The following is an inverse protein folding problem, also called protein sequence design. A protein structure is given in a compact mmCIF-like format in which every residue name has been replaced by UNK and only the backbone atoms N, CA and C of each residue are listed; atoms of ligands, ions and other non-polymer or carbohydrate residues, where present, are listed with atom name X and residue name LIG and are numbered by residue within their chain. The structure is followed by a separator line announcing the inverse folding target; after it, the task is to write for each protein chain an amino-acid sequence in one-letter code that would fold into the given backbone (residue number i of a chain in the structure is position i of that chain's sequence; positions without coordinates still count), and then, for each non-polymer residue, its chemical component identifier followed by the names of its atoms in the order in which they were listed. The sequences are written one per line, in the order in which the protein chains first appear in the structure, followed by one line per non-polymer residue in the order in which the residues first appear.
data_IF_378908833863
#
_entry.id   IF_378908833863
#
_cell.length_a   1.000
_cell.length_b   1.000
_cell.length_c   1.000
_cell.angle_alpha   90.00
_cell.angle_beta   90.00
_cell.angle_gamma   90.00
#
_symmetry.space_group_name_H-M   'P 1'
#
loop_
_entity.id
_entity.type
_entity.pdbx_description
1 polymer ?
#
# COMPACT_ATOMS: atom_id res chain seq x y z
N UNK A 1 13.18 21.08 -2.25
CA UNK A 1 13.78 20.41 -1.06
C UNK A 1 13.02 19.69 -0.90
N UNK A 2 14.17 18.46 -0.29
CA UNK A 2 14.02 16.62 -0.12
C UNK A 2 13.15 17.04 0.99
N UNK A 3 12.20 16.03 1.36
CA UNK A 3 10.73 15.56 2.10
C UNK A 3 10.80 14.26 2.25
N UNK A 4 10.24 14.59 3.81
CA UNK A 4 10.31 13.06 4.56
C UNK A 4 8.54 13.23 5.30
N UNK A 5 7.65 13.15 4.77
CA UNK A 5 6.04 13.35 5.82
C UNK A 5 5.45 11.61 6.44
N UNK A 6 5.38 12.32 7.29
CA UNK A 6 5.02 11.19 7.94
C UNK A 6 3.68 11.40 8.53
N UNK A 7 2.49 10.89 7.62
CA UNK A 7 0.91 11.09 7.81
C UNK A 7 0.10 9.96 7.75
N UNK A 8 -0.75 9.98 8.72
CA UNK A 8 -1.59 8.70 8.63
C UNK A 8 -2.05 8.14 7.41
N UNK A 9 -2.54 6.85 7.48
CA UNK A 9 -3.45 6.29 6.64
C UNK A 9 -4.37 6.68 6.05
N UNK A 10 -4.70 7.24 5.07
CA UNK A 10 -5.87 7.95 4.15
C UNK A 10 -6.02 9.62 4.57
N UNK A 11 -4.56 9.88 4.86
CA UNK A 11 -4.77 11.54 4.82
C UNK A 11 -3.68 11.71 3.55
N UNK A 12 -3.79 11.26 2.51
CA UNK A 12 -3.72 11.16 1.01
C UNK A 12 -2.03 11.35 0.62
N UNK A 13 -1.63 11.03 1.26
CA UNK A 13 -0.12 10.55 0.84
C UNK A 13 0.37 10.37 -0.44
N UNK A 14 -0.50 9.33 -1.07
CA UNK A 14 0.15 9.13 -2.97
C UNK A 14 -0.62 10.79 -3.97
N UNK A 15 -1.63 11.46 -3.11
CA UNK A 15 -1.84 12.42 -3.55
C UNK A 15 -0.60 13.49 -3.72
N UNK A 16 0.09 13.66 -2.54
CA UNK A 16 1.05 14.58 -2.42
C UNK A 16 2.41 14.33 -3.73
N UNK A 17 2.64 13.39 -4.39
CA UNK A 17 3.71 12.86 -5.64
C UNK A 17 2.78 13.05 -6.59
N UNK A 18 1.74 12.07 -6.53
CA UNK A 18 0.50 12.69 -8.42
C UNK A 18 0.22 14.21 -8.27
N UNK A 19 0.13 15.14 -6.87
CA UNK A 19 0.05 16.20 -7.27
C UNK A 19 1.21 17.18 -8.22
N UNK A 20 2.48 16.85 -7.35
CA UNK A 20 3.64 17.38 -7.26
C UNK A 20 4.42 17.03 -8.65
N UNK A 21 3.91 15.65 -9.46
CA UNK A 21 4.26 15.54 -10.71
C UNK A 21 3.69 15.91 -11.66
N UNK A 22 2.29 16.82 -11.46
CA UNK A 22 1.66 17.65 -12.63
C UNK A 22 2.44 18.93 -12.58
N UNK A 23 3.18 19.31 -11.77
CA UNK A 23 3.67 20.76 -11.73
C UNK A 23 5.25 20.86 -11.70
N UNK A 24 5.96 19.70 -11.88
CA UNK A 24 7.47 19.66 -12.37
C UNK A 24 7.12 19.16 -13.57
N UNK A 25 8.27 19.54 -14.63
CA UNK A 25 8.58 18.97 -15.98
C UNK A 25 9.35 17.72 -15.86
N UNK A 26 8.80 16.82 -16.37
CA UNK A 26 9.61 15.59 -16.62
C UNK A 26 9.28 14.57 -15.62
N UNK A 27 9.71 13.17 -15.19
CA UNK A 27 9.26 12.11 -15.40
C UNK A 27 9.15 12.23 -13.43
N UNK A 28 8.08 11.52 -12.74
CA UNK A 28 7.63 10.87 -11.82
C UNK A 28 8.33 9.36 -11.23
N UNK A 29 9.11 8.81 -10.16
CA UNK A 29 9.54 7.85 -10.69
C UNK A 29 9.05 7.59 -8.83
N UNK A 30 7.68 6.43 -8.77
CA UNK A 30 7.56 6.11 -7.69
C UNK A 30 7.84 4.45 -7.03
N UNK A 31 8.38 4.50 -6.00
CA UNK A 31 8.95 3.34 -5.35
C UNK A 31 7.96 2.76 -4.45
N UNK A 32 7.35 1.45 -4.37
CA UNK A 32 6.05 1.25 -3.35
C UNK A 32 6.30 -0.34 -3.71
N UNK A 33 6.29 -0.82 -2.15
CA UNK A 33 6.21 -2.74 -1.85
C UNK A 33 4.69 -3.12 -2.22
N UNK A 34 3.89 -2.10 -2.70
CA UNK A 34 2.29 -2.87 -2.89
C UNK A 34 1.90 -3.05 -4.19
N UNK A 35 2.24 -3.86 -4.82
CA UNK A 35 2.02 -4.79 -5.84
C UNK A 35 0.57 -4.32 -6.76
N UNK A 36 -0.69 -4.60 -5.77
CA UNK A 36 -2.08 -4.55 -5.70
C UNK A 36 -2.28 -3.04 -5.90
N UNK A 37 -1.67 -1.93 -5.14
CA UNK A 37 -2.16 -0.89 -5.13
C UNK A 37 -1.20 0.07 -6.29
N UNK A 38 -0.08 -0.63 -7.16
CA UNK A 38 0.21 0.52 -8.40
C UNK A 38 -0.64 -0.12 -9.43
N UNK A 39 -1.49 -0.90 -9.61
CA UNK A 39 -2.16 -1.28 -10.44
C UNK A 39 -3.20 0.01 -9.84
N UNK A 40 -4.29 -0.17 -9.00
CA UNK A 40 -5.36 0.90 -8.72
C UNK A 40 -5.27 2.36 -8.95
N UNK A 41 -3.56 2.97 -8.45
CA UNK A 41 -3.58 3.81 -8.51
C UNK A 41 -2.88 4.10 -10.23
N UNK A 42 -2.51 3.40 -11.06
CA UNK A 42 -2.21 3.83 -12.05
C UNK A 42 -3.54 3.82 -13.10
N UNK A 43 -4.56 2.90 -12.97
CA UNK A 43 -5.99 3.07 -13.81
C UNK A 43 -6.39 4.25 -13.11
N UNK A 44 -6.46 4.65 -11.98
CA UNK A 44 -7.19 5.92 -11.93
C UNK A 44 -6.18 6.87 -12.13
N UNK A 45 -5.21 7.38 -12.29
CA UNK A 45 -4.59 8.22 -12.92
C UNK A 45 -4.92 8.17 -14.64
N UNK A 46 -4.61 6.76 -14.89
CA UNK A 46 -5.25 7.24 -17.02
C UNK A 46 -6.71 6.99 -17.33
N UNK A 47 -7.53 6.87 -16.17
CA UNK A 47 -9.00 7.56 -16.45
C UNK A 47 -8.87 8.94 -16.19
N UNK A 48 -7.90 9.55 -15.69
CA UNK A 48 -8.14 11.03 -15.58
C UNK A 48 -6.99 11.59 -16.53
N UNK A 49 -6.87 11.07 -17.59
CA UNK A 49 -6.02 11.73 -18.90
C UNK A 49 -3.96 11.81 -18.08
N UNK A 50 -3.99 11.02 -17.05
CA UNK A 50 -2.49 11.32 -16.99
C UNK A 50 -1.87 10.02 -17.16
N UNK A 51 -0.62 10.24 -18.01
CA UNK A 51 -0.19 9.08 -18.35
C UNK A 51 0.78 8.18 -17.53
N UNK A 52 0.02 7.39 -17.24
CA UNK A 52 1.07 6.45 -15.80
C UNK A 52 1.53 5.07 -16.62
N UNK A 53 2.11 4.17 -15.89
CA UNK A 53 2.33 2.67 -15.99
C UNK A 53 3.12 2.18 -14.48
N UNK A 54 2.81 0.71 -14.35
CA UNK A 54 3.75 -0.08 -13.00
C UNK A 54 4.69 -1.15 -14.13
N UNK A 55 5.67 -1.11 -13.33
CA UNK A 55 6.68 -2.20 -14.00
C UNK A 55 6.69 -2.89 -12.47
N UNK A 56 6.49 -4.18 -12.30
CA UNK A 56 6.39 -5.24 -11.19
C UNK A 56 6.95 -6.63 -12.05
N UNK A 57 6.69 -7.64 -10.82
CA UNK A 57 7.27 -8.79 -11.03
C UNK A 57 5.87 -9.42 -11.90
N UNK A 58 4.51 -8.87 -11.35
CA UNK A 58 3.35 -9.66 -11.79
C UNK A 58 2.69 -9.45 -13.23
N UNK A 59 3.59 -8.93 -13.67
CA UNK A 59 3.15 -8.49 -15.20
C UNK A 59 4.32 -9.12 -16.36
N UNK A 60 3.39 -9.76 -17.28
CA UNK A 60 4.20 -10.74 -18.29
C UNK A 60 5.62 -10.47 -19.23
N UNK A 61 6.59 -10.94 -19.15
CA UNK A 61 7.93 -10.30 -19.56
C UNK A 61 7.63 -9.21 -20.91
N UNK A 62 7.25 -9.71 -22.12
CA UNK A 62 6.47 -9.01 -23.14
C UNK A 62 5.96 -7.95 -22.46
N UNK A 63 5.20 -8.15 -21.80
CA UNK A 63 4.54 -6.74 -21.53
C UNK A 63 5.01 -5.56 -21.13
N UNK A 64 6.18 -6.13 -19.87
CA UNK A 64 7.33 -5.29 -19.47
C UNK A 64 8.20 -4.92 -20.21
N UNK A 65 8.74 -5.10 -21.21
CA UNK A 65 9.63 -5.04 -22.74
C UNK A 65 9.04 -3.87 -23.31
N UNK A 66 7.71 -3.84 -23.46
CA UNK A 66 6.81 -2.98 -24.06
C UNK A 66 6.70 -1.63 -23.33
N UNK A 67 6.23 -1.87 -22.10
CA UNK A 67 6.47 -0.60 -20.78
C UNK A 67 7.75 -0.36 -20.82
N UNK A 68 8.71 -0.77 -20.84
CA UNK A 68 10.29 -0.17 -20.67
C UNK A 68 10.77 0.47 -22.06
N UNK A 69 9.99 0.01 -23.03
CA UNK A 69 10.25 1.05 -24.45
C UNK A 69 9.96 2.46 -24.47
N UNK A 70 7.93 2.57 -24.22
CA UNK A 70 7.28 3.43 -24.14
C UNK A 70 7.95 4.39 -22.99
N UNK A 71 8.56 3.65 -21.78
CA UNK A 71 9.31 4.39 -20.63
C UNK A 71 10.37 5.41 -21.33
N UNK A 72 11.00 4.51 -22.40
CA UNK A 72 12.52 5.47 -23.09
C UNK A 72 12.12 6.67 -24.01
N UNK A 73 11.01 6.41 -24.33
CA UNK A 73 10.23 6.93 -25.37
C UNK A 73 9.65 8.09 -24.74
N UNK A 74 9.75 8.60 -23.39
CA UNK A 74 8.67 9.51 -22.32
C UNK A 74 8.07 9.96 -22.45
N UNK A 75 6.84 8.58 -22.54
CA UNK A 75 5.82 8.28 -22.67
C UNK A 75 4.63 8.31 -21.43
N UNK A 76 5.35 8.49 -20.19
CA UNK A 76 4.82 8.47 -18.96
C UNK A 76 5.38 9.62 -18.75
N UNK A 77 3.82 10.27 -17.51
CA UNK A 77 4.26 11.07 -16.17
C UNK A 77 4.84 11.01 -15.04
N UNK A 78 4.02 9.46 -14.63
CA UNK A 78 4.74 9.09 -13.81
C UNK A 78 4.73 7.05 -13.59
N UNK A 79 5.79 6.30 -12.95
CA UNK A 79 6.13 5.00 -13.43
C UNK A 79 6.39 4.39 -11.65
N UNK A 80 5.43 3.83 -11.31
CA UNK A 80 5.15 2.76 -10.64
C UNK A 80 6.59 1.44 -10.48
N UNK A 81 7.24 1.41 -9.55
CA UNK A 81 8.08 0.14 -10.00
C UNK A 81 8.64 -0.53 -8.07
N UNK A 82 8.68 -1.61 -8.29
CA UNK A 82 8.57 -2.24 -7.11
C UNK A 82 10.20 -1.68 -6.52
N UNK A 83 10.61 -2.07 -5.52
CA UNK A 83 12.27 -1.79 -5.04
C UNK A 83 12.91 -2.78 -5.27
N UNK A 84 12.71 -3.89 -6.12
CA UNK A 84 13.63 -4.74 -6.51
C UNK A 84 13.94 -4.61 -8.13
N UNK A 85 13.24 -3.94 -8.62
CA UNK A 85 13.22 -3.46 -10.20
C UNK A 85 14.87 -2.21 -10.31
N UNK A 86 14.98 -1.72 -8.75
CA UNK A 86 16.02 -0.63 -9.21
C UNK A 86 17.21 -1.60 -9.20
N UNK A 87 17.86 -2.76 -9.38
CA UNK A 87 18.34 -3.90 -9.82
C UNK A 87 18.78 -4.39 -11.11
N UNK A 88 17.57 -3.64 -11.87
CA UNK A 88 17.47 -4.20 -13.28
C UNK A 88 18.37 -2.99 -13.97
N UNK A 89 19.35 -3.63 -14.82
CA UNK A 89 20.50 -2.67 -15.84
C UNK A 89 19.19 -2.02 -17.02
N UNK A 90 18.39 -2.93 -17.45
CA UNK A 90 17.98 -2.39 -18.23
C UNK A 90 16.67 -1.42 -17.89
N UNK A 91 16.50 -1.76 -16.77
CA UNK A 91 14.70 -0.70 -16.25
C UNK A 91 15.68 0.82 -16.07
N UNK A 92 16.89 0.68 -15.39
CA UNK A 92 17.80 1.71 -15.06
C UNK A 92 18.10 2.33 -16.55
N UNK A 93 18.57 2.07 -17.69
CA UNK A 93 19.31 2.54 -19.01
C UNK A 93 18.15 2.87 -19.52
N UNK A 94 16.66 2.14 -19.06
CA UNK A 94 15.43 3.22 -19.69
C UNK A 94 14.49 4.37 -19.64
N UNK A 95 15.87 5.06 -18.17
CA UNK A 95 15.40 6.20 -17.75
C UNK A 95 16.67 6.97 -17.76
N UNK A 96 18.26 6.49 -18.52
CA UNK A 96 18.74 7.69 -18.70
C UNK A 96 18.55 8.29 -19.92
N UNK A 97 18.23 8.74 -20.54
CA UNK A 97 17.56 9.49 -21.23
C UNK A 97 16.22 10.36 -20.95
N UNK A 98 15.52 10.56 -19.87
CA UNK A 98 14.58 10.84 -19.03
C UNK A 98 15.14 12.19 -18.16
N UNK A 99 14.24 13.17 -17.98
CA UNK A 99 14.57 14.10 -16.98
C UNK A 99 13.55 13.82 -15.81
N UNK A 100 14.39 12.90 -14.73
CA UNK A 100 13.46 12.63 -13.63
C UNK A 100 13.43 13.60 -12.24
N UNK A 101 12.51 14.18 -12.54
CA UNK A 101 12.04 15.41 -11.76
C UNK A 101 11.57 15.10 -10.26
N UNK A 102 11.15 14.05 -10.04
CA UNK A 102 10.88 13.74 -8.44
C UNK A 102 11.35 12.22 -8.51
N UNK A 103 11.55 11.78 -7.47
CA UNK A 103 11.90 9.79 -7.02
C UNK A 103 10.63 10.28 -5.76
N UNK A 104 9.55 9.64 -5.30
CA UNK A 104 8.73 9.47 -4.38
C UNK A 104 9.10 7.58 -3.99
N UNK A 105 9.26 7.96 -2.40
CA UNK A 105 9.40 6.78 -2.02
C UNK A 105 8.51 6.29 -0.90
N UNK A 106 7.68 5.52 -1.45
CA UNK A 106 6.35 5.54 -0.56
C UNK A 106 6.47 4.02 0.21
N UNK A 107 5.53 3.77 1.71
CA UNK A 107 6.25 3.39 2.64
C UNK A 107 7.49 2.81 3.16
N UNK A 108 8.43 4.63 2.97
CA UNK A 108 9.67 4.49 3.22
C UNK A 108 10.40 3.48 4.49
N UNK A 109 9.33 3.40 5.74
CA UNK A 109 9.55 2.96 6.82
C UNK A 109 10.13 1.46 6.78
N UNK A 110 9.51 0.70 5.35
CA UNK A 110 10.71 -0.19 4.94
C UNK A 110 12.02 -0.31 4.28
N UNK A 111 12.72 0.73 4.86
CA UNK A 111 14.15 0.92 4.82
C UNK A 111 14.87 0.88 6.32
N UNK A 112 14.06 0.60 7.27
CA UNK A 112 14.65 0.39 8.15
C UNK A 112 14.26 -0.79 9.19
N UNK A 113 15.56 -1.50 9.73
CA UNK A 113 15.58 -2.61 10.49
C UNK A 113 14.43 -2.56 11.43
N UNK A 114 14.35 -1.46 11.88
CA UNK A 114 13.46 -1.43 13.26
C UNK A 114 12.01 -0.57 12.79
N UNK A 115 11.68 -0.61 11.32
CA UNK A 115 10.02 -0.55 10.73
C UNK A 115 9.78 -1.83 10.96
N UNK A 116 8.53 -1.65 10.88
CA UNK A 116 7.40 -2.95 11.23
C UNK A 116 7.20 -3.73 9.79
N UNK A 117 7.64 -3.34 8.52
CA UNK A 117 8.03 -4.18 7.61
C UNK A 117 9.00 -3.89 7.02
N UNK A 118 10.49 -4.28 6.68
CA UNK A 118 11.66 -3.89 6.46
C UNK A 118 12.03 -4.79 5.24
N UNK A 119 12.41 -4.35 4.52
CA UNK A 119 12.31 -5.10 3.27
C UNK A 119 14.25 -4.79 2.68
N UNK A 120 14.62 -5.87 2.20
CA UNK A 120 15.74 -5.74 2.31
C UNK A 120 16.39 -4.84 0.56
N UNK A 121 15.42 -5.07 -0.53
CA UNK A 121 15.17 -4.16 -1.23
C UNK A 121 15.50 -2.79 -1.32
N UNK A 122 14.95 -2.36 -0.41
CA UNK A 122 14.75 -0.67 -0.23
C UNK A 122 16.49 -0.15 -0.19
N UNK A 123 17.21 -0.77 0.50
CA UNK A 123 18.82 -0.42 0.51
C UNK A 123 19.08 0.15 -0.19
N UNK A 124 18.62 -0.75 -2.09
CA UNK A 124 19.03 -0.36 -2.98
C UNK A 124 18.60 1.08 -3.47
N UNK A 125 17.80 1.92 -3.27
CA UNK A 125 17.69 3.17 -3.76
C UNK A 125 18.08 3.83 -3.22
N UNK A 126 18.81 4.30 -2.35
CA UNK A 126 20.30 5.05 -2.09
C UNK A 126 21.28 4.88 -3.21
N UNK A 127 21.80 3.79 -3.80
CA UNK A 127 22.08 3.96 -5.07
C UNK A 127 21.55 3.77 -5.93
N UNK A 128 20.61 3.63 -6.90
CA UNK A 128 19.98 4.00 -7.76
C UNK A 128 19.78 5.37 -7.95
N UNK A 129 19.23 6.32 -6.65
CA UNK A 129 19.08 7.77 -6.92
C UNK A 129 20.63 8.16 -7.36
N UNK A 130 21.40 7.53 -6.67
CA UNK A 130 22.91 8.52 -7.49
C UNK A 130 22.92 7.90 -8.66
N UNK A 131 22.46 6.92 -9.03
CA UNK A 131 23.11 6.98 -10.76
C UNK A 131 21.96 7.34 -11.87
N UNK A 132 20.77 7.78 -10.86
CA UNK A 132 19.77 8.72 -12.02
C UNK A 132 19.89 10.52 -11.26
N UNK A 133 20.78 10.73 -11.11
CA UNK A 133 21.78 12.20 -10.91
C UNK A 133 20.79 12.88 -9.57
N UNK A 134 20.56 12.07 -8.71
CA UNK A 134 20.17 12.44 -7.36
C UNK A 134 18.66 13.36 -7.79
N UNK A 135 17.39 13.07 -7.95
CA UNK A 135 16.91 13.83 -8.50
C UNK A 135 15.91 14.66 -6.92
N UNK A 136 15.26 15.23 -7.15
CA UNK A 136 14.49 15.71 -5.85
C UNK A 136 13.33 14.14 -5.50
N UNK A 137 13.38 14.27 -3.62
CA UNK A 137 13.03 13.16 -3.35
C UNK A 137 12.28 12.99 -1.87
N UNK A 138 10.93 12.73 -2.22
CA UNK A 138 9.73 13.22 -1.20
C UNK A 138 9.84 10.95 -0.70
N UNK A 139 10.12 10.94 0.60
CA UNK A 139 9.79 9.89 1.22
C UNK A 139 8.65 9.82 2.24
N UNK A 140 7.77 8.89 1.84
CA UNK A 140 6.38 9.02 2.97
C UNK A 140 5.87 7.73 3.20
N UNK A 141 5.33 7.86 4.56
CA UNK A 141 5.16 6.68 5.34
C UNK A 141 3.82 6.99 6.35
N UNK A 142 3.29 6.07 6.54
CA UNK A 142 2.12 5.93 8.01
C UNK A 142 2.71 6.15 8.98
N UNK A 143 3.55 5.44 9.92
CA UNK A 143 4.52 5.34 10.67
C UNK A 143 5.80 5.23 11.07
N UNK A 144 6.38 6.43 11.48
CA UNK A 144 8.05 6.09 11.73
C UNK A 144 8.35 6.95 13.24
N UNK A 145 8.87 5.89 14.41
CA UNK A 145 9.91 6.45 15.21
C UNK A 145 10.83 7.64 15.02
N UNK A 146 11.23 8.16 15.81
CA UNK A 146 12.31 9.27 15.98
C UNK A 146 13.75 8.76 14.95
N UNK A 147 13.56 7.58 15.76
CA UNK A 147 14.99 6.57 15.11
C UNK A 147 14.32 6.28 13.81
N UNK A 148 13.37 5.75 13.19
CA UNK A 148 13.03 4.95 11.87
C UNK A 148 13.06 6.46 10.61
N UNK A 149 12.83 7.62 11.31
CA UNK A 149 12.76 8.78 10.64
C UNK A 149 14.16 9.20 10.23
N UNK A 150 15.31 8.71 11.00
CA UNK A 150 16.65 9.12 11.31
C UNK A 150 17.88 8.38 9.86
N UNK A 151 16.84 6.97 10.30
CA UNK A 151 17.42 6.02 9.29
C UNK A 151 16.49 6.11 7.84
N UNK A 152 15.87 6.25 7.99
CA UNK A 152 14.95 7.12 6.41
C UNK A 152 15.98 7.99 5.46
N UNK A 153 16.20 8.97 6.52
CA UNK A 153 17.36 10.08 5.92
C UNK A 153 18.34 9.71 5.17
N UNK A 154 19.18 9.10 6.15
CA UNK A 154 20.23 8.00 5.88
C UNK A 154 20.65 7.19 5.25
N UNK A 155 19.68 6.21 4.92
CA UNK A 155 19.40 4.95 3.89
C UNK A 155 19.30 5.61 2.47
N UNK A 156 18.17 6.77 2.47
CA UNK A 156 17.89 7.11 1.17
C UNK A 156 19.35 7.88 0.58
N UNK A 157 20.70 8.31 1.60
CA UNK A 157 21.23 9.21 0.91
C UNK A 157 20.50 10.46 1.40
N UNK A 158 19.85 11.04 1.96
CA UNK A 158 19.50 12.29 1.88
C UNK A 158 19.91 13.38 2.75
N UNK A 159 20.86 14.56 2.28
CA UNK A 159 20.98 15.34 3.16
C UNK A 159 20.15 15.80 4.74
N UNK A 160 20.90 16.00 6.07
CA UNK A 160 20.22 16.52 7.12
C UNK A 160 19.48 17.59 7.08
N UNK A 161 19.43 18.19 6.14
CA UNK A 161 18.67 19.64 5.75
C UNK A 161 17.25 18.92 5.16
N UNK A 162 17.03 18.18 4.97
CA UNK A 162 15.76 17.55 4.58
C UNK A 162 14.71 17.67 5.18
N UNK A 163 13.50 18.54 4.33
CA UNK A 163 12.26 18.93 5.42
C UNK A 163 11.63 17.50 5.92
N UNK A 164 11.34 17.80 7.58
CA UNK A 164 10.29 16.85 8.09
C UNK A 164 8.97 17.37 8.52
N UNK A 165 7.68 16.96 7.73
CA UNK A 165 6.32 17.15 8.40
C UNK A 165 5.99 15.66 8.86
N UNK A 166 5.38 15.96 10.06
CA UNK A 166 4.76 15.29 10.82
C UNK A 166 3.46 15.52 11.70
N UNK A 167 2.52 14.96 10.72
CA UNK A 167 1.01 15.11 10.63
C UNK A 167 1.20 14.57 11.87
N UNK A 168 -0.24 14.74 13.01
CA UNK A 168 -0.77 13.95 14.34
C UNK A 168 -1.19 12.34 13.57
N UNK A 169 -0.84 11.44 14.49
CA UNK A 169 -1.26 10.11 14.26
C UNK A 169 -2.81 10.03 14.84
N UNK A 170 -3.41 10.87 15.71
CA UNK A 170 -4.91 11.05 15.89
C UNK A 170 -5.71 10.74 14.99
N UNK A 171 -5.95 9.74 15.20
CA UNK A 171 -7.58 9.70 14.38
C UNK A 171 -8.60 9.36 14.73
N UNK A 172 -9.45 10.90 14.97
CA UNK A 172 -10.40 11.03 16.11
C UNK A 172 -11.98 10.17 15.44
N UNK A 173 -12.24 9.84 14.26
CA UNK A 173 -13.53 9.25 13.90
C UNK A 173 -12.70 7.71 14.12
N UNK A 174 -12.13 7.06 14.88
CA UNK A 174 -11.97 5.84 14.96
C UNK A 174 -11.48 5.29 16.12
N UNK A 175 -12.68 4.81 16.69
CA UNK A 175 -12.57 4.06 17.99
C UNK A 175 -11.93 2.80 18.30
N UNK A 176 -10.54 2.53 19.50
CA UNK A 176 -10.35 1.56 19.62
C UNK A 176 -10.61 0.83 21.10
N UNK A 177 -10.96 -0.53 21.01
CA UNK A 177 -11.15 -1.02 21.90
C UNK A 177 -10.92 -2.37 22.07
N UNK A 178 -10.44 -2.55 23.92
CA UNK A 178 -10.12 -4.29 23.79
C UNK A 178 -10.94 -4.82 24.85
N UNK A 179 -11.78 -5.82 24.28
CA UNK A 179 -12.41 -6.80 25.03
C UNK A 179 -11.65 -8.22 25.39
N UNK A 180 -11.61 -8.45 27.08
CA UNK A 180 -11.22 -9.87 27.73
C UNK A 180 -12.37 -10.34 26.99
N UNK A 181 -12.12 -11.95 26.99
CA UNK A 181 -12.97 -12.74 27.20
C UNK A 181 -12.44 -14.08 27.68
N UNK A 182 -13.02 -15.20 28.77
CA UNK A 182 -12.67 -15.74 29.06
C UNK A 182 -12.38 -16.87 28.38
N UNK A 183 -13.18 -17.28 27.53
CA UNK A 183 -12.81 -18.20 26.48
C UNK A 183 -13.34 -18.53 24.91
N UNK A 184 -13.44 -19.21 24.24
CA UNK A 184 -13.52 -18.65 22.94
C UNK A 184 -15.31 -18.38 23.12
N UNK A 185 -16.42 -19.56 23.80
CA UNK A 185 -17.57 -19.34 23.47
C UNK A 185 -18.19 -17.69 24.29
N UNK A 186 -17.08 -17.14 25.28
CA UNK A 186 -17.25 -16.05 25.41
C UNK A 186 -17.01 -15.11 24.07
N UNK A 187 -15.66 -15.63 23.61
CA UNK A 187 -15.78 -14.54 22.34
C UNK A 187 -16.62 -14.50 21.38
N UNK A 188 -17.29 -15.67 20.83
CA UNK A 188 -18.06 -15.56 20.09
C UNK A 188 -19.65 -15.21 20.61
N UNK A 189 -19.82 -15.26 21.68
CA UNK A 189 -21.16 -14.42 22.26
C UNK A 189 -20.48 -12.30 22.10
N UNK A 190 -19.54 -11.95 22.05
CA UNK A 190 -18.79 -10.88 22.24
C UNK A 190 -18.73 -10.54 20.88
N UNK A 191 -18.80 -11.36 19.71
CA UNK A 191 -18.74 -11.33 18.17
C UNK A 191 -20.23 -10.76 17.96
N UNK A 192 -21.02 -11.90 18.40
CA UNK A 192 -22.66 -11.72 18.21
C UNK A 192 -23.20 -10.48 18.79
N UNK A 193 -22.66 -10.12 19.85
CA UNK A 193 -23.26 -9.18 20.44
C UNK A 193 -22.70 -7.87 19.73
N UNK A 194 -21.56 -7.75 19.18
CA UNK A 194 -21.13 -6.48 18.24
C UNK A 194 -21.79 -6.54 17.13
N UNK A 195 -21.77 -7.76 16.38
CA UNK A 195 -21.96 -6.81 15.09
C UNK A 195 -24.00 -6.89 15.08
N UNK A 196 -24.50 -7.35 16.25
CA UNK A 196 -26.24 -7.67 15.92
C UNK A 196 -26.29 -6.05 16.93
N UNK A 197 -25.71 -5.25 18.11
CA UNK A 197 -25.85 -4.25 18.19
C UNK A 197 -25.88 -3.22 17.81
N UNK A 198 -25.18 -3.28 16.65
CA UNK A 198 -24.30 -1.98 15.74
C UNK A 198 -25.43 -2.39 14.67
N UNK A 199 -25.52 -3.38 14.11
CA UNK A 199 -26.32 -3.97 13.05
C UNK A 199 -27.22 -2.43 12.04
N UNK A 200 -27.68 -1.86 13.01
CA UNK A 200 -28.87 -0.58 12.57
C UNK A 200 -27.89 0.44 11.88
N UNK A 201 -26.54 0.63 12.15
CA UNK A 201 -25.21 1.12 12.11
C UNK A 201 -24.29 0.78 11.15
N UNK A 202 -24.49 -0.85 10.95
CA UNK A 202 -23.58 -1.61 10.10
C UNK A 202 -24.42 -1.77 8.74
N UNK A 203 -25.69 -1.67 8.97
CA UNK A 203 -25.94 -1.66 7.45
C UNK A 203 -25.60 0.11 6.08
N UNK A 204 -24.92 0.67 6.70
CA UNK A 204 -23.61 1.63 6.04
C UNK A 204 -22.81 0.99 6.07
N UNK A 205 -21.84 -0.11 6.49
CA UNK A 205 -20.76 -0.10 6.32
C UNK A 205 -20.61 -1.38 5.99
N UNK A 206 -18.99 -2.11 5.75
CA UNK A 206 -18.48 -3.28 5.89
C UNK A 206 -17.85 -3.52 6.94
N UNK A 207 -17.02 -4.45 6.99
CA UNK A 207 -16.70 -5.46 8.67
C UNK A 207 -15.47 -6.26 8.10
N UNK A 208 -14.56 -5.95 8.47
CA UNK A 208 -13.68 -7.03 8.14
C UNK A 208 -13.06 -8.07 9.76
N UNK A 209 -12.86 -9.17 9.99
CA UNK A 209 -12.86 -9.49 11.09
C UNK A 209 -11.59 -10.76 10.93
N UNK A 210 -10.31 -10.08 11.12
CA UNK A 210 -9.10 -10.62 11.82
C UNK A 210 -9.05 -12.04 12.48
N UNK A 211 -8.21 -13.05 11.94
CA UNK A 211 -8.18 -14.50 12.51
C UNK A 211 -6.65 -14.65 12.42
N UNK A 212 -6.02 -15.94 13.29
CA UNK A 212 -4.98 -16.05 13.51
C UNK A 212 -4.56 -17.62 12.55
N UNK A 213 -5.41 -18.58 12.10
CA UNK A 213 -5.44 -19.15 11.16
C UNK A 213 -6.46 -19.50 9.92
N UNK A 214 -5.79 -20.14 9.08
CA UNK A 214 -7.41 -20.37 8.25
C UNK A 214 -8.47 -21.11 8.74
N UNK A 215 -8.21 -22.03 9.27
CA UNK A 215 -9.36 -22.76 10.09
C UNK A 215 -10.31 -22.14 10.87
N UNK A 216 -9.60 -21.03 11.55
CA UNK A 216 -10.77 -20.14 12.49
C UNK A 216 -11.49 -18.80 11.56
N UNK A 217 -10.46 -18.40 10.43
CA UNK A 217 -11.56 -17.74 9.36
C UNK A 217 -12.26 -18.78 8.50
N UNK A 218 -12.70 -19.77 8.24
CA UNK A 218 -13.96 -20.80 7.87
C UNK A 218 -15.00 -20.56 8.97
N UNK A 219 -14.63 -20.95 9.90
CA UNK A 219 -15.15 -21.17 11.26
C UNK A 219 -15.59 -20.27 11.73
N UNK A 220 -15.03 -18.95 12.02
CA UNK A 220 -15.64 -17.66 12.33
C UNK A 220 -16.65 -16.99 11.38
N UNK A 221 -16.48 -17.21 10.04
CA UNK A 221 -17.56 -17.03 8.76
C UNK A 221 -18.90 -17.85 9.12
N UNK A 222 -18.54 -18.95 8.84
CA UNK A 222 -19.80 -19.85 9.70
C UNK A 222 -20.33 -19.52 10.62
N UNK A 223 -20.10 -19.27 11.82
CA UNK A 223 -20.98 -18.96 12.94
C UNK A 223 -21.67 -17.43 12.32
N UNK A 224 -21.04 -16.00 11.50
CA UNK A 224 -21.40 -15.01 11.38
C UNK A 224 -22.35 -15.44 10.57
N UNK A 225 -22.69 -15.91 10.03
CA UNK A 225 -23.46 -16.30 8.25
C UNK A 225 -24.55 -17.12 9.47
N UNK A 226 -24.55 -17.95 9.89
CA UNK A 226 -25.71 -19.41 10.70
C UNK A 226 -26.08 -18.57 12.29
N UNK A 227 -25.27 -18.28 13.06
CA UNK A 227 -25.87 -17.49 14.27
C UNK A 227 -26.18 -15.78 14.02
N UNK A 228 -25.35 -15.06 13.68
CA UNK A 228 -25.81 -13.64 13.05
C UNK A 228 -26.38 -12.86 12.14
N UNK A 229 -26.57 -14.31 11.30
CA UNK A 229 -27.66 -14.27 10.37
C UNK A 229 -27.00 -12.88 9.40
N UNK A 230 -25.69 -12.90 9.38
CA UNK A 230 -24.93 -11.98 8.65
C UNK A 230 -24.46 -12.30 7.20
N UNK A 231 -24.37 -12.12 5.99
CA UNK A 231 -23.71 -12.54 4.77
C UNK A 231 -22.07 -12.36 5.43
N UNK A 232 -21.67 -13.17 4.97
CA UNK A 232 -20.17 -13.63 5.59
C UNK A 232 -19.35 -14.70 4.55
N UNK A 233 -18.20 -13.85 4.12
CA UNK A 233 -17.23 -14.61 3.35
C UNK A 233 -15.55 -14.95 4.54
N UNK A 234 -15.43 -15.68 4.15
CA UNK A 234 -13.99 -16.22 4.28
C UNK A 234 -12.37 -16.08 3.31
N UNK A 235 -11.44 -15.21 3.98
CA UNK A 235 -10.62 -15.31 2.98
C UNK A 235 -9.52 -15.18 3.36
N UNK A 236 -8.42 -16.06 2.91
CA UNK A 236 -7.49 -16.96 3.57
C UNK A 236 -6.38 -17.05 1.92
N UNK A 237 -4.80 -17.22 2.14
CA UNK A 237 -4.27 -17.63 1.26
C UNK A 237 -4.48 -19.33 0.50
N UNK A 238 -5.20 -20.00 1.41
CA UNK A 238 -5.32 -21.35 1.09
C UNK A 238 -6.53 -21.23 -0.34
N UNK A 239 -7.06 -20.16 -0.54
CA UNK A 239 -8.30 -20.06 -1.64
C UNK A 239 -7.39 -20.16 -2.97
N UNK A 240 -7.66 -20.48 -4.12
CA UNK A 240 -7.58 -20.10 -5.34
C UNK A 240 -7.54 -18.69 -5.83
N UNK A 241 -6.69 -18.18 -6.52
CA UNK A 241 -6.50 -16.97 -7.32
C UNK A 241 -8.03 -16.34 -7.25
N UNK A 242 -8.26 -16.81 -8.24
CA UNK A 242 -10.17 -16.38 -8.53
C UNK A 242 -10.45 -15.91 -7.40
N UNK A 243 -10.95 -16.91 -7.04
CA UNK A 243 -11.92 -17.26 -5.32
C UNK A 243 -11.37 -15.68 -4.81
N UNK A 244 -10.52 -16.07 -4.47
CA UNK A 244 -9.69 -14.42 -3.48
C UNK A 244 -10.69 -13.20 -4.10
N UNK A 245 -10.04 -13.11 -5.90
CA UNK A 245 -10.45 -11.58 -6.55
C UNK A 245 -12.18 -11.37 -6.53
N UNK A 246 -12.85 -13.15 -6.68
CA UNK A 246 -14.22 -12.55 -6.56
C UNK A 246 -14.79 -12.35 -5.19
N UNK A 247 -14.44 -12.85 -4.04
CA UNK A 247 -14.47 -12.65 -2.76
C UNK A 247 -14.24 -10.51 -2.71
N UNK A 248 -13.31 -10.49 -2.78
CA UNK A 248 -12.61 -9.34 -2.43
C UNK A 248 -13.60 -7.84 -3.46
N UNK A 249 -13.87 -8.49 -4.83
CA UNK A 249 -14.80 -7.29 -5.45
C UNK A 249 -16.15 -7.53 -5.11
N UNK A 250 -16.66 -8.51 -4.10
CA UNK A 250 -18.27 -8.65 -3.42
C UNK A 250 -17.70 -7.30 -2.54
N UNK A 251 -16.95 -7.90 -1.78
CA UNK A 251 -16.48 -6.80 -0.44
C UNK A 251 -16.73 -5.18 -1.18
N UNK A 252 -16.12 -4.93 -1.59
CA UNK A 252 -15.88 -3.78 -2.29
C UNK A 252 -17.05 -2.86 -3.31
N UNK A 253 -17.72 -3.87 -3.51
CA UNK A 253 -18.70 -3.16 -4.24
C UNK A 253 -19.97 -3.53 -2.90
N UNK A 254 -19.80 -3.65 -1.94
CA UNK A 254 -20.75 -3.79 -0.81
C UNK A 254 -21.89 -4.86 -0.60
N UNK A 255 -21.92 -6.21 -1.76
CA UNK A 255 -22.55 -7.01 -2.11
C UNK A 255 -22.12 -8.10 -0.89
N UNK A 256 -21.20 -8.22 0.23
CA UNK A 256 -20.57 -8.81 0.93
C UNK A 256 -20.34 -8.30 2.73
N UNK A 257 -21.28 -8.08 3.17
CA UNK A 257 -21.11 -6.85 4.51
C UNK A 257 -20.00 -7.47 4.86
N UNK A 258 -19.44 -8.38 5.44
CA UNK A 258 -18.93 -9.41 6.42
C UNK A 258 -17.76 -9.97 5.36
N UNK A 259 -16.37 -9.39 6.04
CA UNK A 259 -15.00 -10.82 5.56
C UNK A 259 -14.54 -11.08 6.92
N UNK A 260 -14.35 -12.29 7.11
CA UNK A 260 -13.66 -13.12 7.80
C UNK A 260 -12.31 -13.61 7.45
N UNK A 261 -10.82 -13.25 7.66
CA UNK A 261 -10.03 -13.10 6.84
C UNK A 261 -8.55 -13.38 8.02
N UNK A 262 -7.61 -14.02 7.00
CA UNK A 262 -6.05 -13.75 7.83
C UNK A 262 -5.67 -12.73 7.51
N UNK A 263 -4.16 -12.25 7.86
CA UNK A 263 -3.68 -11.32 7.22
C UNK A 263 -3.11 -11.36 5.42
N UNK A 264 -4.00 -12.71 5.03
CA UNK A 264 -3.51 -12.35 3.27
C UNK A 264 -4.71 -11.32 2.79
N UNK A 265 -5.64 -10.65 3.25
CA UNK A 265 -6.59 -9.86 2.46
C UNK A 265 -6.21 -8.57 3.13
#
# INVERSE_FOLDING_TARGET
QHTLAIMPTGAGKSLIYQFAALQLDGLTLVISPLIALMKDQVDALNRRGIPATFINSAIPVPEQNQRLTLLAQGKFRLVYVAPERLRSVTFLRSLQNQTLSLLAVDEAHCISEWGHDFRPDYLHIAEARKQLGNPLTVALTATATPKVQGDIVRLLGLPESTHRIVTGFNRPNLTLEVKYTADTEAKFRALNELLTANWQFALQGTSIIYTGTRRDAEEVAEFVRVVCKIQAEHYHAGLLAEDRARIQERFINGATPVIVATNAF
#
